data_IF_631301336288
#
_entry.id   IF_631301336288
#
_cell.length_a   1.000
_cell.length_b   1.000
_cell.length_c   1.000
_cell.angle_alpha   90.00
_cell.angle_beta   90.00
_cell.angle_gamma   90.00
#
_symmetry.space_group_name_H-M   'P 1'
#
loop_
_entity.id
_entity.type
_entity.pdbx_description
1 polymer ?
#
# COMPACT_ATOMS: atom_id res chain seq x y z
N UNK A 1 -15.11 9.21 -2.69
CA UNK A 1 -15.69 7.24 -3.22
C UNK A 1 -15.98 6.73 -2.54
N UNK A 2 -17.64 6.18 -2.54
CA UNK A 2 -18.22 5.63 -1.49
C UNK A 2 -17.61 3.95 -1.40
N UNK A 3 -17.51 3.84 -2.23
CA UNK A 3 -17.09 2.19 -2.48
C UNK A 3 -15.11 2.06 -2.46
N UNK A 4 -14.35 3.24 -2.00
CA UNK A 4 -13.43 3.01 -1.65
C UNK A 4 -12.76 1.23 -0.25
N UNK A 5 -13.67 1.91 0.13
CA UNK A 5 -13.41 1.22 1.28
C UNK A 5 -13.85 -0.28 1.53
N UNK A 6 -15.02 -0.61 0.96
CA UNK A 6 -15.13 -1.78 0.54
C UNK A 6 -14.34 -2.21 -0.44
N UNK A 7 -13.62 -2.07 -1.63
CA UNK A 7 -12.83 -2.45 -2.87
C UNK A 7 -11.58 -2.96 -2.24
N UNK A 8 -10.69 -1.75 -1.13
CA UNK A 8 -9.72 -1.89 -0.69
C UNK A 8 -9.90 -3.28 0.07
N UNK A 9 -10.60 -3.30 1.05
CA UNK A 9 -11.03 -4.81 2.22
C UNK A 9 -11.02 -5.95 1.14
N UNK A 10 -11.84 -5.42 -0.06
CA UNK A 10 -12.06 -6.72 -0.59
C UNK A 10 -10.67 -7.53 -1.26
N UNK A 11 -9.80 -6.63 -1.52
CA UNK A 11 -8.46 -6.89 -2.49
C UNK A 11 -7.80 -7.14 -1.06
N UNK A 12 -7.42 -6.44 -0.16
CA UNK A 12 -6.62 -7.09 1.16
C UNK A 12 -6.69 -8.52 1.42
N UNK A 13 -8.05 -8.63 1.55
CA UNK A 13 -8.86 -10.27 1.62
C UNK A 13 -8.43 -11.42 1.01
N UNK A 14 -8.70 -10.85 -0.32
CA UNK A 14 -8.28 -11.93 -1.04
C UNK A 14 -6.52 -11.96 -1.53
N UNK A 15 -5.71 -10.68 -0.63
CA UNK A 15 -4.56 -11.44 -1.03
C UNK A 15 -4.06 -11.76 0.26
N UNK A 16 -4.36 -11.89 1.60
CA UNK A 16 -4.72 -12.48 2.55
C UNK A 16 -4.50 -14.02 2.57
N UNK A 17 -6.15 -14.34 2.23
CA UNK A 17 -6.26 -15.79 1.95
C UNK A 17 -4.82 -16.32 1.54
N UNK A 18 -4.33 -15.51 0.26
CA UNK A 18 -3.22 -16.01 -0.75
C UNK A 18 -1.87 -16.32 -0.20
N UNK A 19 -1.96 -15.34 0.96
CA UNK A 19 -0.64 -14.95 1.84
C UNK A 19 -0.71 -14.82 3.08
N UNK A 20 -0.62 -15.38 3.67
CA UNK A 20 -1.50 -14.76 5.27
C UNK A 20 -0.05 -13.53 5.65
N UNK A 21 1.14 -13.60 5.15
CA UNK A 21 2.57 -12.89 5.34
C UNK A 21 1.99 -11.39 4.67
N UNK A 22 1.23 -11.51 3.97
CA UNK A 22 1.22 -10.33 3.34
C UNK A 22 0.43 -9.02 3.83
N UNK A 23 -0.38 -9.26 4.91
CA UNK A 23 -0.83 -8.56 5.95
C UNK A 23 -0.27 -7.85 6.71
N UNK A 24 0.43 -8.68 7.42
CA UNK A 24 1.95 -8.48 8.12
C UNK A 24 2.78 -7.05 7.52
N UNK A 25 3.19 -7.83 5.57
CA UNK A 25 3.74 -6.65 5.38
C UNK A 25 3.34 -5.67 4.83
N UNK A 26 1.66 -5.50 4.46
CA UNK A 26 1.21 -4.08 4.13
C UNK A 26 1.36 -3.30 5.08
N UNK A 27 0.91 -3.65 7.07
CA UNK A 27 1.45 -3.31 7.92
C UNK A 27 2.58 -2.06 8.25
N UNK A 28 3.73 -3.21 7.97
CA UNK A 28 4.90 -2.59 7.99
C UNK A 28 5.07 -1.32 7.17
N UNK A 29 4.52 -2.04 5.63
CA UNK A 29 4.99 -0.60 4.66
C UNK A 29 3.85 0.52 5.13
N UNK A 30 2.92 0.39 5.70
CA UNK A 30 2.33 1.38 6.59
C UNK A 30 2.92 2.49 7.19
N UNK A 31 3.62 1.44 8.16
CA UNK A 31 4.85 2.07 9.16
C UNK A 31 5.95 2.90 8.77
N UNK A 32 6.83 1.95 7.80
CA UNK A 32 7.75 3.08 7.21
C UNK A 32 7.30 3.44 6.67
N UNK A 33 6.36 4.28 5.54
CA UNK A 33 6.11 5.37 5.24
C UNK A 33 5.79 6.44 5.97
N UNK A 34 4.92 6.59 7.17
CA UNK A 34 4.62 6.78 8.14
C UNK A 34 5.85 7.87 8.92
N UNK A 35 7.34 6.85 8.52
CA UNK A 35 8.10 7.34 10.11
C UNK A 35 9.18 7.95 8.93
N UNK A 36 9.35 8.07 7.94
CA UNK A 36 10.12 8.81 6.64
C UNK A 36 9.07 10.27 6.59
N UNK A 37 9.29 11.09 6.95
CA UNK A 37 8.65 12.34 5.87
C UNK A 37 6.90 11.95 6.80
N UNK A 38 6.73 10.97 7.06
CA UNK A 38 5.24 11.68 7.77
C UNK A 38 4.51 10.09 6.15
N UNK A 39 3.18 10.03 6.72
CA UNK A 39 2.22 8.90 5.91
C UNK A 39 1.93 9.84 4.34
N UNK A 40 2.90 9.82 3.48
CA UNK A 40 2.57 10.95 2.30
C UNK A 40 2.50 9.81 1.19
N UNK A 41 2.92 8.23 1.20
CA UNK A 41 2.68 7.55 -0.05
C UNK A 41 4.66 7.49 -0.88
N UNK A 42 5.31 7.77 0.34
CA UNK A 42 6.99 8.40 -0.53
C UNK A 42 7.20 6.62 -0.79
N UNK A 43 6.76 5.66 0.47
CA UNK A 43 7.55 4.72 0.49
C UNK A 43 7.66 3.84 -1.08
N UNK A 44 6.33 4.29 -1.71
CA UNK A 44 5.39 3.71 -2.96
C UNK A 44 5.81 4.45 -3.91
N UNK A 45 7.23 5.02 -4.49
CA UNK A 45 7.80 5.91 -5.67
C UNK A 45 8.87 4.94 -5.90
N UNK A 46 8.90 4.69 -7.03
CA UNK A 46 10.22 3.52 -8.15
C UNK A 46 11.46 4.62 -7.90
N UNK A 47 12.25 4.43 -8.47
CA UNK A 47 13.99 5.27 -8.42
C UNK A 47 13.29 5.43 -9.67
N UNK A 48 13.86 7.16 -10.18
CA UNK A 48 13.94 7.85 -10.91
C UNK A 48 15.73 8.65 -11.10
N UNK A 49 15.74 9.21 -12.23
CA UNK A 49 17.45 9.68 -12.67
C UNK A 49 17.73 10.75 -12.03
N UNK A 50 16.40 11.65 -10.94
CA UNK A 50 16.99 12.41 -10.23
C UNK A 50 16.64 12.15 -8.80
N UNK A 51 15.85 10.88 -8.40
CA UNK A 51 15.59 10.47 -7.03
C UNK A 51 15.65 9.20 -6.89
N UNK A 52 16.64 8.65 -5.68
CA UNK A 52 16.70 7.12 -5.53
C UNK A 52 15.19 7.32 -4.67
N UNK A 53 14.66 5.65 -4.52
CA UNK A 53 13.93 5.11 -3.79
C UNK A 53 14.46 5.03 -2.58
N UNK A 54 13.33 4.84 -1.40
CA UNK A 54 13.46 4.89 -0.45
C UNK A 54 13.17 3.16 -0.21
N UNK A 55 13.04 2.59 -1.03
CA UNK A 55 13.09 1.00 -1.44
C UNK A 55 14.66 0.84 -1.51
N UNK A 56 15.20 1.38 -2.08
CA UNK A 56 16.62 1.24 -1.46
C UNK A 56 17.28 1.28 -0.47
N UNK A 57 16.48 1.64 0.44
CA UNK A 57 16.92 2.47 2.03
C UNK A 57 17.38 0.61 2.41
N UNK A 58 18.40 0.84 3.29
CA UNK A 58 18.64 -0.14 4.30
C UNK A 58 17.81 -0.94 5.04
N UNK A 59 16.56 -0.60 5.28
CA UNK A 59 15.43 -1.35 6.40
C UNK A 59 14.61 -1.82 5.00
N UNK A 60 14.72 -1.41 4.20
CA UNK A 60 13.64 -1.74 2.67
C UNK A 60 14.67 -2.58 2.09
N UNK A 61 15.43 -2.60 1.41
CA UNK A 61 16.13 -3.28 0.63
C UNK A 61 15.78 -4.72 0.69
N UNK A 62 16.10 -5.74 -0.04
CA UNK A 62 15.07 -7.25 0.21
C UNK A 62 14.79 -7.45 1.49
N UNK A 63 13.75 -6.40 2.13
CA UNK A 63 12.57 -6.65 3.18
C UNK A 63 11.27 -6.13 3.20
N UNK A 64 11.20 -5.22 2.69
CA UNK A 64 9.65 -4.36 2.42
C UNK A 64 9.20 -5.26 1.11
N UNK A 65 8.10 -5.81 1.12
CA UNK A 65 7.50 -6.06 0.15
C UNK A 65 6.18 -5.95 0.13
N UNK A 66 5.12 -6.16 -1.12
CA UNK A 66 3.67 -6.22 -0.80
C UNK A 66 3.27 -4.86 -1.63
N UNK A 67 4.16 -4.08 -2.29
CA UNK A 67 3.55 -3.29 -3.32
C UNK A 67 3.05 -3.71 -4.32
N UNK A 68 2.97 -4.94 -5.15
CA UNK A 68 2.38 -5.21 -5.98
C UNK A 68 0.79 -5.27 -5.12
N UNK A 69 0.70 -5.63 -4.34
CA UNK A 69 -1.24 -5.57 -3.45
C UNK A 69 -1.77 -4.36 -3.25
N UNK A 70 -0.17 -3.05 -3.22
CA UNK A 70 -1.03 -1.63 -2.99
C UNK A 70 -1.13 -1.42 -4.64
N UNK A 71 -0.93 -1.64 -5.35
CA UNK A 71 -0.72 -1.39 -6.74
C UNK A 71 -2.01 -1.88 -7.47
N UNK A 72 -2.86 -3.44 -7.28
CA UNK A 72 -3.79 -3.73 -7.10
C UNK A 72 -4.84 -3.13 -6.47
N UNK A 73 -4.93 -2.49 -5.58
CA UNK A 73 -5.50 -2.32 -4.32
C UNK A 73 -6.00 -0.44 -5.56
N UNK A 74 -5.06 0.10 -5.87
CA UNK A 74 -4.43 1.53 -6.19
C UNK A 74 -5.49 1.59 -8.08
N UNK A 75 -5.24 0.35 -8.58
CA UNK A 75 -6.06 0.16 -9.51
C UNK A 75 -7.64 -0.32 -9.85
N UNK A 76 -7.86 -1.03 -8.65
CA UNK A 76 -9.75 -1.75 -8.44
C UNK A 76 -10.00 -0.28 -7.27
N UNK A 77 -9.24 0.49 -7.08
CA UNK A 77 -9.96 1.86 -5.98
C UNK A 77 -10.37 3.22 -7.54
N UNK A 78 -9.38 2.48 -8.48
CA UNK A 78 -9.25 3.98 -9.60
C UNK A 78 -10.52 3.53 -10.47
N UNK A 79 -10.92 2.19 -10.32
CA UNK A 79 -11.74 2.00 -11.63
C UNK A 79 -13.13 1.97 -10.67
N UNK A 80 -13.45 1.30 -9.46
CA UNK A 80 -14.67 1.77 -8.49
C UNK A 80 -15.43 3.17 -8.57
N UNK A 81 -14.18 4.24 -8.41
CA UNK A 81 -14.44 5.50 -8.48
C UNK A 81 -14.29 6.08 -10.19
N UNK A 82 -14.03 5.48 -10.65
CA UNK A 82 -14.26 6.21 -12.16
C UNK A 82 -12.77 7.21 -12.58
N UNK A 83 -12.22 7.58 -11.58
CA UNK A 83 -11.00 8.21 -11.61
C UNK A 83 -10.53 8.27 -10.33
N UNK A 84 -8.89 9.03 -10.27
CA UNK A 84 -7.79 8.57 -9.38
C UNK A 84 -8.46 9.60 -7.93
N UNK A 85 -9.26 9.45 -7.38
CA UNK A 85 -10.04 10.27 -6.01
C UNK A 85 -8.86 9.65 -4.58
N UNK A 86 -8.90 8.64 -4.62
CA UNK A 86 -7.94 8.29 -3.61
C UNK A 86 -6.57 8.31 -3.39
N UNK A 87 -5.94 8.82 -2.52
CA UNK A 87 -4.68 9.02 -2.42
C UNK A 87 -3.99 7.73 -2.19
N UNK A 88 -2.88 7.06 -2.56
CA UNK A 88 -1.81 6.32 -2.28
C UNK A 88 -1.76 6.52 -0.49
N UNK A 89 -1.38 7.58 -0.03
CA UNK A 89 -1.36 7.28 1.52
C UNK A 89 -2.86 6.87 2.32
N UNK A 90 -3.54 7.62 1.57
CA UNK A 90 -4.73 6.73 2.00
C UNK A 90 -5.06 5.32 2.35
N UNK A 91 -4.93 4.74 0.89
CA UNK A 91 -5.03 3.63 0.54
C UNK A 91 -4.07 2.28 1.31
N UNK A 92 -3.03 2.88 1.60
CA UNK A 92 -1.90 2.07 2.80
C UNK A 92 -2.28 1.86 3.61
N UNK A 93 -3.01 3.25 4.16
CA UNK A 93 -3.26 3.89 5.86
C UNK A 93 -4.75 2.62 5.97
N UNK A 94 -5.59 2.45 5.25
CA UNK A 94 -6.41 1.44 4.77
C UNK A 94 -6.41 0.07 4.90
N UNK A 95 -5.54 -0.26 4.24
CA UNK A 95 -4.95 -1.49 3.87
C UNK A 95 -4.37 -1.75 5.00
N UNK A 96 -3.14 -1.05 5.51
CA UNK A 96 -3.16 -1.81 6.75
C UNK A 96 -3.55 -1.72 8.01
N UNK A 97 -4.87 -1.06 8.38
CA UNK A 97 -5.93 -1.28 9.20
C UNK A 97 -6.88 -2.62 8.88
N UNK A 98 -7.20 -3.09 7.46
CA UNK A 98 -7.88 -4.45 7.32
C UNK A 98 -7.07 -5.69 6.82
N UNK A 99 -5.45 -5.14 6.73
CA UNK A 99 -4.06 -6.52 7.47
C UNK A 99 -4.40 -6.60 8.54
N UNK A 100 -5.04 -5.79 9.85
CA UNK A 100 -4.93 -6.46 11.08
C UNK A 100 -5.64 -7.11 11.72
N UNK A 101 -7.24 -7.36 11.06
CA UNK A 101 -8.23 -7.13 10.91
C UNK A 101 -8.53 -8.72 10.03
N UNK A 102 -7.75 -9.13 9.35
CA UNK A 102 -8.28 -9.86 8.35
C UNK A 102 -7.14 -11.57 8.49
#
# INVERSE_FOLDING_TARGET
>A
CPNALSTIRSVVKDAVQKENRIGASILRLHFHDCFVNGCDGSLLLDSTPSMDSEKNANPNINSARGFEVVDAIKQAVDEACGKPVVSCADILAIAARDSVVE
#
